data_IF_820703061053
#
_entry.id   IF_820703061053
#
_cell.length_a   1.000
_cell.length_b   1.000
_cell.length_c   1.000
_cell.angle_alpha   90.00
_cell.angle_beta   90.00
_cell.angle_gamma   90.00
#
_symmetry.space_group_name_H-M   'P 1'
#
loop_
_entity.id
_entity.type
_entity.pdbx_description
1 polymer ?
#
# COMPACT_ATOMS: atom_id res chain seq x y z
N UNK A 1 5.40 -28.88 -16.16
CA UNK A 1 4.71 -27.81 -16.97
C UNK A 1 5.67 -26.89 -17.61
N UNK A 2 4.90 -26.88 -19.17
CA UNK A 2 5.23 -26.36 -19.76
C UNK A 2 6.26 -24.84 -19.75
N UNK A 3 7.13 -24.05 -20.09
CA UNK A 3 7.86 -22.84 -19.03
C UNK A 3 7.24 -21.85 -19.79
N UNK A 4 6.60 -21.87 -21.07
CA UNK A 4 6.25 -20.60 -21.79
C UNK A 4 4.59 -20.50 -21.11
N UNK A 5 3.91 -21.14 -20.36
CA UNK A 5 2.59 -21.52 -19.80
C UNK A 5 3.25 -20.60 -18.28
N UNK A 6 3.87 -21.09 -17.87
CA UNK A 6 4.81 -19.93 -16.22
C UNK A 6 4.60 -18.64 -16.75
N UNK A 7 5.18 -18.05 -18.09
CA UNK A 7 5.46 -16.58 -18.25
C UNK A 7 4.67 -15.96 -18.40
N UNK A 8 3.68 -16.77 -19.62
CA UNK A 8 2.72 -15.92 -19.81
C UNK A 8 1.77 -15.51 -18.45
N UNK A 9 1.39 -16.75 -17.16
CA UNK A 9 0.23 -16.78 -16.06
C UNK A 9 1.14 -15.37 -15.45
N UNK A 10 2.83 -15.23 -15.38
CA UNK A 10 3.03 -14.13 -14.62
C UNK A 10 2.61 -12.84 -14.94
N UNK A 11 2.72 -12.78 -16.30
CA UNK A 11 2.73 -11.05 -17.11
C UNK A 11 1.85 -11.07 -17.13
N UNK A 12 0.13 -12.03 -17.01
CA UNK A 12 -1.28 -12.04 -16.34
C UNK A 12 -1.37 -11.36 -15.43
N UNK A 13 -0.74 -11.95 -14.09
CA UNK A 13 -0.57 -11.03 -12.67
C UNK A 13 -0.23 -9.44 -12.91
N UNK A 14 0.60 -9.15 -13.37
CA UNK A 14 1.42 -8.22 -13.48
C UNK A 14 -0.14 -7.42 -13.91
N UNK A 15 -0.32 -7.34 -14.91
CA UNK A 15 -0.99 -6.33 -16.00
C UNK A 15 -2.66 -6.22 -14.78
N UNK A 16 -2.98 -7.13 -14.06
CA UNK A 16 -4.60 -7.04 -13.32
C UNK A 16 -4.36 -6.12 -12.28
N UNK A 17 -3.22 -6.15 -11.75
CA UNK A 17 -2.80 -5.42 -10.61
C UNK A 17 -3.17 -3.72 -11.12
N UNK A 18 -2.59 -3.17 -12.64
CA UNK A 18 -2.95 -2.13 -12.46
C UNK A 18 -4.14 -1.79 -12.57
N UNK A 19 -5.43 -2.26 -12.91
CA UNK A 19 -6.74 -2.25 -12.86
C UNK A 19 -7.28 -1.50 -11.72
N UNK A 20 -6.53 -1.63 -10.54
CA UNK A 20 -7.27 -1.72 -9.47
C UNK A 20 -7.03 -0.23 -8.61
N UNK A 21 -6.29 0.85 -9.41
CA UNK A 21 -6.09 2.05 -9.14
C UNK A 21 -6.77 3.09 -9.55
N UNK A 22 -7.70 2.67 -10.81
CA UNK A 22 -8.19 3.58 -11.99
C UNK A 22 -9.02 4.93 -11.10
N UNK A 23 -9.57 4.47 -9.91
CA UNK A 23 -10.47 5.44 -9.27
C UNK A 23 -9.99 6.11 -8.03
N UNK A 24 -8.65 6.05 -7.61
CA UNK A 24 -7.60 6.52 -6.48
C UNK A 24 -7.02 7.84 -7.42
N UNK A 25 -7.30 8.67 -7.26
CA UNK A 25 -6.35 10.31 -7.64
C UNK A 25 -5.43 10.16 -6.42
N UNK A 26 -4.01 9.82 -7.10
CA UNK A 26 -3.13 9.69 -6.63
C UNK A 26 -2.94 10.53 -5.37
N UNK A 27 -3.32 11.76 -5.57
CA UNK A 27 -2.64 13.10 -4.46
C UNK A 27 -4.23 13.56 -3.53
N UNK A 28 -5.08 12.18 -3.03
CA UNK A 28 -5.79 12.28 -1.57
C UNK A 28 -4.44 11.92 -0.35
N UNK A 29 -3.62 11.05 -0.83
CA UNK A 29 -2.87 10.57 -0.02
C UNK A 29 -1.67 11.93 0.36
N UNK A 30 -1.71 12.84 -0.25
CA UNK A 30 -1.25 14.29 -0.22
C UNK A 30 -2.33 15.39 0.61
N UNK A 31 -3.12 15.35 0.59
CA UNK A 31 -4.06 16.23 1.45
C UNK A 31 -3.64 15.61 3.06
N UNK A 32 -3.46 15.96 3.70
CA UNK A 32 -3.39 15.86 5.29
C UNK A 32 -4.49 16.16 6.12
N UNK A 33 -6.00 16.42 5.11
CA UNK A 33 -7.10 15.87 5.84
C UNK A 33 -6.84 14.54 5.88
N UNK A 34 -6.59 13.77 4.82
CA UNK A 34 -6.87 12.84 4.48
C UNK A 34 -5.94 11.32 4.21
N UNK A 35 -5.00 11.82 4.28
CA UNK A 35 -3.73 10.88 5.12
C UNK A 35 -2.66 12.15 5.90
N UNK A 36 -2.44 11.27 6.86
CA UNK A 36 -1.14 11.48 7.66
C UNK A 36 -0.50 10.65 8.13
N UNK A 37 1.09 10.39 8.13
CA UNK A 37 2.18 9.03 8.03
C UNK A 37 2.24 9.29 9.19
N UNK A 38 1.75 8.05 10.05
CA UNK A 38 1.60 7.62 11.66
C UNK A 38 2.86 7.71 12.07
N UNK A 39 2.91 8.02 13.64
CA UNK A 39 4.28 8.09 13.98
C UNK A 39 4.62 7.07 14.70
N UNK A 40 3.81 5.72 14.77
CA UNK A 40 3.60 4.59 15.26
C UNK A 40 2.93 3.48 14.83
N UNK A 41 3.39 2.34 15.07
CA UNK A 41 3.08 1.09 14.25
C UNK A 41 1.43 0.58 14.97
N UNK A 42 1.11 0.82 15.85
CA UNK A 42 0.04 0.78 15.90
C UNK A 42 -0.99 1.63 15.47
N UNK A 43 -0.83 2.94 15.23
CA UNK A 43 -2.27 3.71 14.33
C UNK A 43 -1.61 3.35 12.94
N UNK A 44 -0.18 2.76 12.08
CA UNK A 44 0.04 2.23 10.91
C UNK A 44 -1.26 1.34 10.32
N UNK A 45 -0.70 -0.01 11.15
CA UNK A 45 -1.08 -1.01 11.07
C UNK A 45 -2.99 -1.00 11.23
N UNK A 46 -3.60 0.14 11.82
CA UNK A 46 -4.75 0.32 11.66
C UNK A 46 -5.19 1.16 10.28
N UNK A 47 -4.69 1.39 9.65
CA UNK A 47 -4.50 1.89 8.24
C UNK A 47 -4.16 0.84 7.19
N UNK A 48 -3.34 0.20 7.62
CA UNK A 48 -2.67 -1.28 6.67
C UNK A 48 -4.44 -2.14 6.81
N UNK A 49 -4.89 -2.41 7.80
CA UNK A 49 -6.13 -3.06 7.91
C UNK A 49 -7.43 -2.64 6.75
N UNK A 50 -7.33 -1.34 7.48
CA UNK A 50 -8.27 -0.17 6.59
C UNK A 50 -7.82 -0.31 4.95
N UNK A 51 -6.62 -0.65 4.34
CA UNK A 51 -6.41 -0.94 2.87
C UNK A 51 -6.83 -2.39 2.71
N UNK A 52 -6.38 -3.22 3.50
CA UNK A 52 -7.06 -4.85 3.22
C UNK A 52 -8.38 -4.84 3.03
N UNK A 53 -9.18 -4.13 3.02
CA UNK A 53 -10.50 -3.86 3.23
C UNK A 53 -11.32 -3.53 1.82
N UNK A 54 -10.15 -2.79 1.33
CA UNK A 54 -10.32 -2.12 -0.33
C UNK A 54 -10.42 -3.77 -1.40
N UNK A 55 -9.20 -4.54 -0.71
CA UNK A 55 -8.86 -5.56 -1.47
C UNK A 55 -9.99 -6.36 -1.98
N UNK A 56 -9.87 -7.67 -2.94
CA UNK A 56 -10.82 -8.26 -3.63
C UNK A 56 -11.04 -9.10 -2.00
N UNK A 57 -12.72 -9.73 -2.38
CA UNK A 57 -13.22 -10.49 -0.47
C UNK A 57 -12.19 -11.25 -0.17
N UNK A 58 -11.35 -12.66 -1.54
CA UNK A 58 -10.74 -13.78 -0.95
C UNK A 58 -9.69 -12.85 -0.31
N UNK A 59 -8.94 -11.84 -0.41
CA UNK A 59 -7.63 -11.43 -0.13
C UNK A 59 -7.95 -10.39 1.46
N UNK A 60 -9.10 -10.19 1.53
CA UNK A 60 -8.90 -8.99 2.71
C UNK A 60 -8.90 -9.68 3.87
N UNK A 61 -9.20 -11.19 4.30
CA UNK A 61 -8.91 -11.48 5.90
C UNK A 61 -7.40 -12.08 5.18
N UNK A 62 -6.98 -12.61 4.63
CA UNK A 62 -5.34 -12.98 4.40
C UNK A 62 -4.58 -11.97 4.85
N UNK A 63 -5.04 -10.64 3.85
CA UNK A 63 -4.44 -9.74 4.46
C UNK A 63 -3.80 -8.90 5.75
N UNK A 64 -5.58 -8.97 5.82
CA UNK A 64 -5.87 -8.72 7.67
C UNK A 64 -4.89 -9.27 8.32
N UNK A 65 -4.86 -10.90 8.40
CA UNK A 65 -4.22 -11.76 9.29
C UNK A 65 -2.57 -11.85 8.86
N UNK A 66 -1.84 -11.07 7.74
CA UNK A 66 -0.81 -10.99 7.85
C UNK A 66 -0.24 -9.65 8.62
N UNK A 67 -1.09 -8.26 8.26
CA UNK A 67 -0.75 -7.19 9.46
C UNK A 67 -0.75 -8.01 10.83
N UNK A 68 -1.90 -8.40 11.03
CA UNK A 68 -2.36 -8.71 12.23
C UNK A 68 -1.00 -9.72 13.35
N UNK A 69 -0.01 -10.39 12.30
CA UNK A 69 0.96 -10.86 12.70
C UNK A 69 2.22 -9.96 12.58
N UNK A 70 2.41 -9.15 12.29
CA UNK A 70 3.33 -8.30 12.57
C UNK A 70 3.13 -7.24 13.48
N UNK A 71 4.31 -7.46 14.66
CA UNK A 71 4.24 -6.12 15.64
C UNK A 71 5.88 -5.49 15.03
N UNK A 72 6.01 -4.18 14.58
CA UNK A 72 6.95 -3.65 13.70
C UNK A 72 7.08 -2.45 15.22
N UNK A 73 6.65 -2.85 16.03
CA UNK A 73 6.46 -1.30 16.80
C UNK A 73 7.87 -0.68 17.10
N UNK A 74 8.68 -1.70 17.27
CA UNK A 74 10.58 -1.58 17.29
C UNK A 74 10.68 -0.56 16.25
N UNK A 75 10.75 -1.24 14.80
CA UNK A 75 11.34 -0.65 13.91
C UNK A 75 11.07 0.27 13.27
N UNK A 76 9.39 0.47 13.60
CA UNK A 76 8.99 1.48 12.99
C UNK A 76 9.12 3.11 13.27
N UNK A 77 10.00 2.81 14.51
CA UNK A 77 10.52 4.27 14.34
C UNK A 77 11.81 5.04 13.86
N UNK A 78 12.35 3.46 13.25
CA UNK A 78 13.68 4.03 12.22
C UNK A 78 13.16 3.90 10.87
N UNK A 79 11.96 3.04 10.61
CA UNK A 79 11.52 3.31 9.36
C UNK A 79 11.13 4.57 9.25
N UNK A 80 9.83 5.28 10.53
CA UNK A 80 9.52 6.44 9.69
C UNK A 80 9.80 7.26 9.09
N UNK A 81 11.09 8.22 9.38
CA UNK A 81 11.36 8.86 8.53
C UNK A 81 11.60 9.14 7.22
N UNK A 82 12.15 7.60 6.58
CA UNK A 82 12.06 7.02 5.12
C UNK A 82 9.99 6.83 4.79
N UNK A 83 9.69 6.57 5.51
CA UNK A 83 8.03 6.29 5.33
C UNK A 83 7.50 8.30 4.92
N UNK A 84 8.31 9.01 5.64
CA UNK A 84 7.72 10.71 5.37
C UNK A 84 8.55 11.41 4.69
N UNK A 85 9.72 10.56 3.79
CA UNK A 85 10.32 11.19 2.58
C UNK A 85 9.57 10.25 1.29
N UNK A 86 9.61 9.21 1.50
CA UNK A 86 8.79 8.31 0.72
C UNK A 86 7.57 8.74 0.25
N UNK A 87 6.17 9.30 1.40
CA UNK A 87 4.91 10.07 1.20
C UNK A 87 5.62 11.36 0.42
N UNK A 88 6.27 12.51 0.74
CA UNK A 88 7.07 13.72 -0.30
C UNK A 88 7.25 13.06 -1.65
N UNK A 89 7.77 12.03 -1.79
CA UNK A 89 8.37 12.15 -3.14
C UNK A 89 7.21 11.86 -3.57
N UNK A 90 6.22 10.70 -3.13
CA UNK A 90 5.44 10.07 -4.00
C UNK A 90 4.13 11.54 -4.51
N UNK A 91 4.38 12.46 -3.52
CA UNK A 91 3.49 13.80 -3.85
C UNK A 91 4.49 14.75 -5.17
N UNK A 92 5.37 14.63 -4.40
CA UNK A 92 6.16 15.45 -5.66
C UNK A 92 6.04 15.13 -7.15
N UNK A 93 5.92 13.27 -7.28
CA UNK A 93 6.18 12.57 -8.53
C UNK A 93 4.74 12.61 -9.18
N UNK A 94 3.76 12.54 -8.10
CA UNK A 94 2.25 12.32 -8.69
C UNK A 94 1.36 13.39 -8.51
N UNK A 95 1.76 14.46 -7.98
CA UNK A 95 1.05 15.71 -7.14
C UNK A 95 1.34 16.78 -7.55
N UNK A 96 2.85 16.81 -8.13
CA UNK A 96 3.46 18.59 -8.59
C UNK A 96 2.69 18.90 -9.90
N UNK A 97 1.19 19.62 -8.96
CA UNK A 97 0.47 20.78 -10.23
C UNK A 97 -1.20 20.34 -9.96
N UNK A 98 -1.25 20.45 -8.76
CA UNK A 98 -2.85 21.10 -9.28
C UNK A 98 -2.81 23.08 -8.48
#
# INVERSE_FOLDING_TARGET
MNPQHFFLFFMALITVCNAQFDNIKPCVICDDHWFVVPTNWDIMSKYLRGGCNRLDKDVIWPCRDLVDSMNLSEQYRTLYPYIVDLHKQTCGVFCSRG
#
